data_IF_468964980810
#
_entry.id   IF_468964980810
#
_cell.length_a   1.000
_cell.length_b   1.000
_cell.length_c   1.000
_cell.angle_alpha   90.00
_cell.angle_beta   90.00
_cell.angle_gamma   90.00
#
_symmetry.space_group_name_H-M   'P 1'
#
loop_
_entity.id
_entity.type
_entity.pdbx_description
1 polymer ?
#
# COMPACT_ATOMS: atom_id res chain seq x y z
N UNK A 1 -35.01 14.21 49.57
CA UNK A 1 -34.65 13.11 50.05
C UNK A 1 -34.11 12.44 48.11
N UNK A 2 -32.94 12.19 48.30
CA UNK A 2 -31.73 12.05 46.56
C UNK A 2 -31.98 10.45 46.65
N UNK A 3 -32.53 9.99 45.52
CA UNK A 3 -32.77 8.47 45.32
C UNK A 3 -31.67 8.48 44.34
N UNK A 4 -30.80 8.25 44.34
CA UNK A 4 -29.36 7.72 43.74
C UNK A 4 -29.87 6.33 42.32
N UNK A 5 -30.20 7.16 41.20
CA UNK A 5 -29.94 5.74 40.59
C UNK A 5 -28.61 4.83 40.44
N UNK A 6 -29.26 3.86 40.53
CA UNK A 6 -28.17 2.66 40.21
C UNK A 6 -27.32 2.77 38.58
N UNK A 7 -26.57 3.41 38.61
CA UNK A 7 -25.55 3.64 37.39
C UNK A 7 -25.05 2.34 36.97
N UNK A 8 -26.04 1.23 36.40
CA UNK A 8 -25.22 0.38 35.68
C UNK A 8 -24.49 1.28 34.26
N UNK A 9 -23.29 1.05 34.07
CA UNK A 9 -22.75 1.04 33.07
C UNK A 9 -22.24 -0.18 32.41
N UNK A 10 -23.19 -0.25 31.64
CA UNK A 10 -22.97 -0.78 30.18
C UNK A 10 -22.23 -0.92 29.46
N UNK A 11 -20.99 -1.24 29.68
CA UNK A 11 -19.81 -1.15 29.01
C UNK A 11 -20.07 -2.27 28.50
N UNK A 12 -20.24 -2.06 26.93
CA UNK A 12 -20.12 -2.70 25.27
C UNK A 12 -18.97 -3.67 25.49
N UNK A 13 -19.42 -4.70 25.27
CA UNK A 13 -18.19 -6.08 25.32
C UNK A 13 -17.11 -5.39 24.35
N UNK A 14 -15.60 -5.55 24.88
CA UNK A 14 -14.88 -5.32 23.46
C UNK A 14 -15.16 -5.84 22.41
N UNK A 15 -15.30 -5.19 21.43
CA UNK A 15 -15.29 -5.58 19.84
C UNK A 15 -14.14 -6.55 19.40
N UNK A 16 -14.00 -7.76 19.39
CA UNK A 16 -12.46 -8.49 18.96
C UNK A 16 -12.51 -7.76 17.61
N UNK A 17 -11.20 -7.32 17.47
CA UNK A 17 -11.14 -7.34 15.90
C UNK A 17 -11.20 -8.06 14.98
N UNK A 18 -12.15 -7.66 14.44
CA UNK A 18 -13.02 -8.66 13.32
C UNK A 18 -11.27 -8.69 12.05
N UNK A 19 -10.68 -10.28 12.59
CA UNK A 19 -9.62 -10.91 11.85
C UNK A 19 -10.65 -11.04 10.42
N UNK A 20 -10.27 -9.94 9.46
CA UNK A 20 -10.67 -9.94 7.94
C UNK A 20 -10.16 -11.61 7.67
N UNK A 21 -11.34 -12.21 7.17
CA UNK A 21 -11.34 -13.33 6.00
C UNK A 21 -9.90 -13.20 5.14
N UNK A 22 -9.10 -14.55 4.48
CA UNK A 22 -7.78 -14.29 3.77
C UNK A 22 -8.70 -13.70 2.77
N UNK A 23 -10.01 -14.15 2.40
CA UNK A 23 -10.44 -13.28 0.59
C UNK A 23 -10.76 -12.32 0.85
N UNK A 24 -10.59 -11.65 2.03
CA UNK A 24 -10.68 -9.82 2.25
C UNK A 24 -9.36 -9.85 2.08
N UNK A 25 -8.41 -9.79 2.92
CA UNK A 25 -7.15 -10.16 3.16
C UNK A 25 -6.59 -9.59 1.20
N UNK A 26 -7.04 -10.57 0.46
CA UNK A 26 -6.26 -10.52 -0.80
C UNK A 26 -6.92 -9.56 -1.41
N UNK A 27 -8.20 -9.13 -1.44
CA UNK A 27 -9.13 -8.24 -2.08
C UNK A 27 -8.68 -6.47 -1.45
N UNK A 28 -7.90 -6.53 -0.54
CA UNK A 28 -7.36 -5.01 0.19
C UNK A 28 -6.06 -5.57 -0.57
N UNK A 29 -4.94 -5.88 -0.62
CA UNK A 29 -3.72 -6.02 -1.06
C UNK A 29 -4.15 -5.69 -2.49
N UNK A 30 -4.84 -6.36 -3.35
CA UNK A 30 -5.11 -5.87 -4.79
C UNK A 30 -5.66 -4.25 -4.73
N UNK A 31 -6.74 -4.19 -4.20
CA UNK A 31 -6.62 -2.54 -4.23
C UNK A 31 -5.85 -1.81 -3.46
N UNK A 32 -4.81 -2.09 -2.79
CA UNK A 32 -3.68 -1.40 -2.40
C UNK A 32 -3.02 -1.22 -4.00
N UNK A 33 -2.18 -1.79 -4.37
CA UNK A 33 -1.69 -1.90 -5.71
C UNK A 33 -2.39 -1.13 -6.41
N UNK A 34 -3.81 -1.35 -6.52
CA UNK A 34 -4.20 -0.61 -7.87
C UNK A 34 -4.81 0.74 -7.06
N UNK A 35 -4.42 1.34 -6.11
CA UNK A 35 -4.16 2.70 -5.55
C UNK A 35 -3.13 3.45 -5.88
N UNK A 36 -1.66 2.61 -5.65
CA UNK A 36 -0.56 3.08 -5.39
C UNK A 36 -0.58 3.10 -7.26
N UNK A 37 -0.73 2.26 -8.16
CA UNK A 37 -0.46 2.73 -9.53
C UNK A 37 -1.48 3.66 -9.76
N UNK A 38 -2.35 4.66 -9.53
CA UNK A 38 -3.45 5.49 -9.84
C UNK A 38 -2.72 6.70 -9.40
N UNK A 39 -2.48 6.56 -8.01
CA UNK A 39 -1.82 8.23 -7.88
C UNK A 39 -0.11 8.00 -7.86
N UNK A 40 0.37 7.65 -6.85
CA UNK A 40 1.97 7.33 -6.55
C UNK A 40 3.04 6.83 -7.75
N UNK A 41 2.31 5.56 -8.10
CA UNK A 41 3.60 5.00 -9.37
C UNK A 41 2.91 5.36 -10.16
N UNK A 42 1.65 6.43 -11.11
CA UNK A 42 1.36 6.41 -12.05
C UNK A 42 1.50 6.56 -13.42
N UNK A 43 3.24 6.35 -13.59
CA UNK A 43 3.99 6.45 -14.74
C UNK A 43 4.41 4.98 -15.05
N UNK A 44 3.65 3.59 -14.38
CA UNK A 44 4.13 2.35 -14.39
C UNK A 44 4.14 1.39 -15.73
N UNK A 45 3.04 1.76 -16.56
CA UNK A 45 3.03 1.21 -17.45
C UNK A 45 4.28 1.54 -18.49
N UNK A 46 4.66 3.16 -18.56
CA UNK A 46 5.75 3.26 -19.68
C UNK A 46 6.37 4.24 -18.80
N UNK A 47 7.35 3.52 -18.10
CA UNK A 47 8.19 4.40 -17.16
C UNK A 47 9.55 5.46 -17.60
N UNK A 48 10.02 6.36 -16.98
CA UNK A 48 11.47 7.08 -18.13
C UNK A 48 12.20 6.34 -17.04
N UNK A 49 12.66 5.35 -16.74
CA UNK A 49 13.67 5.01 -15.92
C UNK A 49 15.31 5.65 -16.18
N UNK A 50 15.29 6.87 -16.93
CA UNK A 50 16.62 7.74 -16.91
C UNK A 50 16.20 8.76 -16.53
N UNK A 51 15.17 9.32 -16.50
CA UNK A 51 14.86 10.34 -15.18
C UNK A 51 15.01 10.22 -13.67
N UNK A 52 16.22 11.15 -13.06
CA UNK A 52 16.21 11.15 -12.24
C UNK A 52 15.26 11.64 -11.44
N UNK A 53 14.72 11.27 -10.46
CA UNK A 53 13.51 11.45 -9.73
C UNK A 53 13.77 12.46 -8.26
N UNK A 54 13.02 12.73 -7.54
CA UNK A 54 12.86 12.92 -5.76
C UNK A 54 12.89 11.86 -5.49
N UNK A 55 13.14 12.47 -3.48
CA UNK A 55 12.85 11.48 -2.73
C UNK A 55 11.20 10.97 -3.19
N UNK A 56 11.39 9.63 -2.92
CA UNK A 56 10.15 8.99 -2.65
C UNK A 56 9.69 8.34 -4.17
N UNK A 57 10.69 8.10 -5.21
CA UNK A 57 10.46 7.82 -6.73
C UNK A 57 11.00 6.34 -6.39
N UNK A 58 9.56 5.78 -6.90
CA UNK A 58 9.43 4.11 -7.02
C UNK A 58 10.81 3.87 -8.30
N UNK A 59 11.05 4.50 -9.15
CA UNK A 59 12.10 4.42 -9.78
C UNK A 59 13.87 4.29 -9.60
N UNK A 60 14.29 4.86 -8.53
CA UNK A 60 14.81 5.03 -7.95
C UNK A 60 15.59 3.65 -7.29
N UNK A 61 14.57 2.91 -6.95
CA UNK A 61 14.56 1.51 -6.39
C UNK A 61 14.50 0.60 -7.68
N UNK A 62 14.83 0.48 -8.39
CA UNK A 62 14.47 -0.16 -9.52
C UNK A 62 15.66 -1.24 -10.02
N UNK A 63 15.63 -2.19 -10.28
CA UNK A 63 17.24 -2.57 -10.39
C UNK A 63 17.30 -2.55 -11.92
N UNK A 64 18.67 -2.82 -12.49
CA UNK A 64 19.09 -2.98 -13.70
C UNK A 64 18.06 -3.82 -14.34
N UNK A 65 18.40 -5.35 -14.11
CA UNK A 65 17.65 -6.49 -14.40
C UNK A 65 16.12 -6.20 -14.22
N UNK A 66 15.38 -5.63 -13.66
CA UNK A 66 14.14 -5.59 -13.67
C UNK A 66 13.74 -3.85 -14.65
N UNK A 67 14.20 -3.23 -14.91
CA UNK A 67 14.75 -2.54 -16.36
C UNK A 67 14.91 -3.16 -17.60
N UNK A 68 15.56 -3.89 -18.05
CA UNK A 68 15.90 -4.91 -18.80
C UNK A 68 14.58 -5.90 -19.24
N UNK A 69 13.98 -6.56 -18.26
CA UNK A 69 12.89 -7.43 -17.80
C UNK A 69 11.67 -6.16 -18.29
N UNK A 70 11.48 -5.21 -17.96
CA UNK A 70 10.05 -4.56 -17.81
C UNK A 70 9.54 -4.50 -18.92
N UNK A 71 9.35 -5.27 -20.24
CA UNK A 71 8.95 -4.89 -21.18
C UNK A 71 7.97 -6.58 -21.18
N UNK A 72 9.05 -7.67 -20.93
CA UNK A 72 8.34 -9.03 -20.60
C UNK A 72 7.33 -9.14 -19.60
N UNK A 73 7.13 -8.18 -18.71
CA UNK A 73 5.77 -8.35 -17.35
C UNK A 73 4.67 -8.01 -18.31
N UNK A 74 3.27 -8.66 -17.70
CA UNK A 74 2.24 -8.22 -17.84
C UNK A 74 2.01 -7.14 -17.00
N UNK A 75 0.86 -6.43 -17.52
CA UNK A 75 0.32 -5.05 -16.63
C UNK A 75 0.11 -5.38 -14.78
N UNK A 76 -0.43 -6.73 -14.29
CA UNK A 76 -0.73 -6.79 -12.92
C UNK A 76 0.87 -7.03 -12.79
N UNK A 77 1.76 -7.66 -13.20
CA UNK A 77 2.82 -7.82 -12.64
C UNK A 77 3.46 -6.55 -12.77
N UNK A 78 3.96 -5.34 -13.48
CA UNK A 78 4.61 -4.16 -13.76
C UNK A 78 3.51 -3.40 -12.07
N UNK A 79 2.56 -3.62 -12.07
CA UNK A 79 1.64 -2.89 -11.06
C UNK A 79 2.33 -2.90 -9.60
N UNK A 80 2.35 -4.80 -9.50
CA UNK A 80 2.72 -4.85 -8.12
C UNK A 80 4.14 -5.03 -7.77
N UNK A 81 4.88 -5.06 -8.80
CA UNK A 81 6.57 -3.77 -8.92
C UNK A 81 6.22 -2.68 -8.19
N UNK A 82 5.99 -2.04 -9.14
CA UNK A 82 5.86 -0.35 -9.00
C UNK A 82 5.36 -0.20 -7.38
N UNK A 83 4.06 -0.79 -6.73
CA UNK A 83 3.57 -0.68 -5.95
C UNK A 83 4.84 -1.15 -4.63
N UNK A 84 5.87 -2.14 -4.82
CA UNK A 84 6.82 -2.83 -3.75
C UNK A 84 7.79 -1.77 -4.21
N UNK A 85 8.02 -1.59 -4.82
CA UNK A 85 9.72 -0.31 -4.80
C UNK A 85 9.01 0.77 -4.58
N UNK A 86 7.36 1.85 -4.61
CA UNK A 86 7.18 2.86 -4.25
C UNK A 86 6.96 3.01 -2.20
N UNK A 87 6.63 1.37 -2.24
CA UNK A 87 6.65 1.29 -0.81
C UNK A 87 7.93 1.01 -0.25
N UNK A 88 9.19 0.78 -0.86
CA UNK A 88 10.28 1.15 -0.41
C UNK A 88 10.99 2.36 -0.21
N UNK A 89 10.45 2.80 -1.25
CA UNK A 89 10.48 4.30 -1.65
C UNK A 89 10.02 4.98 -0.57
N UNK A 90 9.37 4.74 -0.15
CA UNK A 90 7.81 5.75 0.77
C UNK A 90 8.68 5.17 2.82
N UNK A 91 9.89 4.39 2.55
CA UNK A 91 10.14 4.00 4.39
C UNK A 91 11.38 4.74 4.20
N UNK A 92 11.98 5.29 3.23
CA UNK A 92 12.95 5.59 3.05
C UNK A 92 12.83 6.79 4.27
N UNK A 93 13.76 7.28 5.00
CA UNK A 93 14.06 7.80 6.63
C UNK A 93 15.39 8.49 6.36
N UNK A 94 14.89 9.72 5.72
CA UNK A 94 16.31 11.06 5.41
C UNK A 94 16.68 12.10 6.64
N UNK A 95 17.71 11.45 7.27
CA UNK A 95 17.89 12.37 7.99
C UNK A 95 18.61 13.64 7.53
#
# INVERSE_FOLDING_TARGET
MIKLLKGAVIAKPPVKPQSLSEKEKRQREHDDVEHCCRYEADDWKHPDFSAVGGPHNWRNYITPQLKEAWSTFTDWQKKVIAHALNDAASHEEWD
#
